data_IF_443913219873
#
_entry.id   IF_443913219873
#
_cell.length_a   1.000
_cell.length_b   1.000
_cell.length_c   1.000
_cell.angle_alpha   90.00
_cell.angle_beta   90.00
_cell.angle_gamma   90.00
#
_symmetry.space_group_name_H-M   'P 1'
#
loop_
_entity.id
_entity.type
_entity.pdbx_description
1 polymer ?
#
# COMPACT_ATOMS: atom_id res chain seq x y z
N UNK A 1 -8.69 0.09 19.93
CA UNK A 1 -9.45 -0.14 18.59
C UNK A 1 -8.19 0.42 17.80
N UNK A 2 -8.51 2.07 17.94
CA UNK A 2 -8.02 3.09 16.96
C UNK A 2 -6.71 2.64 16.24
N UNK A 3 -5.43 2.46 17.84
CA UNK A 3 -4.11 1.64 17.55
C UNK A 3 -3.81 0.64 16.68
N UNK A 4 -4.72 -0.10 16.33
CA UNK A 4 -4.08 -1.42 15.51
C UNK A 4 -4.21 -0.88 14.33
N UNK A 5 -5.59 0.12 13.77
CA UNK A 5 -5.52 0.14 12.47
C UNK A 5 -4.73 0.93 12.09
N UNK A 6 -3.80 1.99 12.96
CA UNK A 6 -3.14 3.03 12.85
C UNK A 6 -1.84 2.36 12.59
N UNK A 7 -1.15 1.20 13.41
CA UNK A 7 -0.40 0.18 13.11
C UNK A 7 -0.20 -0.54 11.65
N UNK A 8 -1.13 -1.20 11.50
CA UNK A 8 -1.63 -1.49 10.29
C UNK A 8 -1.16 -0.61 8.90
N UNK A 9 -1.77 0.41 9.17
CA UNK A 9 -1.45 1.35 7.95
C UNK A 9 0.17 1.85 7.98
N UNK A 10 0.54 1.97 9.33
CA UNK A 10 1.97 2.76 9.29
C UNK A 10 2.95 1.55 8.64
N UNK A 11 2.81 0.24 8.96
CA UNK A 11 3.39 -0.81 8.77
C UNK A 11 3.22 -0.91 6.68
N UNK A 12 2.61 -0.57 6.69
CA UNK A 12 2.42 0.05 5.35
C UNK A 12 3.31 1.19 4.66
N UNK A 13 3.65 1.96 5.53
CA UNK A 13 4.28 3.24 5.08
C UNK A 13 3.40 4.21 4.87
N UNK A 14 2.03 3.64 5.21
CA UNK A 14 1.24 4.96 4.91
C UNK A 14 0.85 6.00 6.08
N UNK A 15 1.30 7.16 6.01
CA UNK A 15 1.18 8.31 7.27
C UNK A 15 -0.17 9.05 6.98
N UNK A 16 -0.84 8.60 7.54
CA UNK A 16 -2.50 9.01 7.85
C UNK A 16 -2.39 10.68 8.37
N UNK A 17 -1.59 10.86 8.81
CA UNK A 17 -1.25 11.98 9.57
C UNK A 17 -0.80 13.51 8.58
N UNK A 18 -0.12 13.23 7.86
CA UNK A 18 0.81 13.66 6.73
C UNK A 18 -0.50 13.67 5.67
N UNK A 19 -1.83 12.68 5.72
CA UNK A 19 -3.11 13.15 4.70
C UNK A 19 -3.66 13.71 5.27
N UNK A 20 -4.43 13.96 6.54
CA UNK A 20 -5.15 14.85 7.56
C UNK A 20 -5.24 16.00 7.01
N UNK A 21 -3.64 16.57 7.03
CA UNK A 21 -2.96 17.86 6.88
C UNK A 21 -3.88 18.57 5.65
N UNK A 22 -3.65 17.63 4.58
CA UNK A 22 -4.14 17.60 2.93
C UNK A 22 -5.59 18.14 2.77
N UNK A 23 -6.10 17.04 3.58
CA UNK A 23 -7.98 16.97 3.49
C UNK A 23 -8.52 18.21 4.68
N UNK A 24 -7.57 18.63 5.48
CA UNK A 24 -7.78 19.66 6.28
C UNK A 24 -7.76 20.97 5.75
N UNK A 25 -6.96 21.50 4.63
CA UNK A 25 -6.88 22.88 3.93
C UNK A 25 -7.76 22.67 3.25
N UNK A 26 -8.87 21.54 2.12
CA UNK A 26 -9.74 21.50 1.67
C UNK A 26 -10.98 21.87 2.41
N UNK A 27 -10.99 21.84 3.70
CA UNK A 27 -11.89 22.09 4.68
C UNK A 27 -12.40 23.48 5.32
N UNK A 28 -11.18 24.40 5.20
CA UNK A 28 -11.02 25.74 5.47
C UNK A 28 -12.25 26.71 5.00
N UNK A 29 -13.33 26.77 4.39
CA UNK A 29 -14.28 27.03 3.98
C UNK A 29 -15.39 26.93 4.89
N UNK A 30 -15.19 25.83 5.48
CA UNK A 30 -16.75 25.35 6.96
C UNK A 30 -16.59 26.16 8.12
N UNK A 31 -17.58 26.71 8.90
CA UNK A 31 -17.30 27.79 9.75
C UNK A 31 -16.50 27.21 11.04
N UNK A 32 -16.12 26.46 11.24
CA UNK A 32 -15.79 25.42 12.50
C UNK A 32 -14.50 24.04 11.84
N UNK A 33 -13.57 24.28 11.07
CA UNK A 33 -13.09 23.00 10.76
C UNK A 33 -12.47 22.16 11.83
N UNK A 34 -12.43 22.74 13.17
CA UNK A 34 -11.09 21.99 14.02
C UNK A 34 -12.14 20.83 14.57
N UNK A 35 -13.26 21.39 14.62
CA UNK A 35 -14.50 20.21 15.12
C UNK A 35 -14.67 19.04 14.33
N UNK A 36 -14.38 19.18 13.13
CA UNK A 36 -13.67 18.12 12.11
C UNK A 36 -13.03 17.11 11.85
N UNK A 37 -11.98 17.83 12.54
CA UNK A 37 -10.44 17.04 12.76
C UNK A 37 -10.22 15.82 12.99
N UNK A 38 -10.90 15.52 14.62
CA UNK A 38 -10.61 13.93 15.21
C UNK A 38 -11.85 13.55 14.46
N UNK A 39 -13.34 13.50 13.68
CA UNK A 39 -13.61 12.70 13.05
C UNK A 39 -13.35 12.24 11.96
N UNK A 40 -12.65 13.43 11.11
CA UNK A 40 -11.73 13.18 9.95
C UNK A 40 -10.76 12.28 9.91
N UNK A 41 -10.18 11.90 10.77
CA UNK A 41 -9.12 10.96 11.05
C UNK A 41 -9.74 9.68 10.94
N UNK A 42 -10.47 9.39 12.10
CA UNK A 42 -11.23 7.92 12.01
C UNK A 42 -11.83 7.81 10.28
N UNK A 43 -12.45 8.04 9.56
CA UNK A 43 -12.78 7.91 8.65
C UNK A 43 -11.88 7.80 7.15
N UNK A 44 -10.92 9.01 7.27
CA UNK A 44 -9.57 8.40 6.86
C UNK A 44 -8.76 7.00 7.13
N UNK A 45 -8.40 7.03 8.24
CA UNK A 45 -8.06 5.54 8.22
C UNK A 45 -9.12 4.04 8.13
N UNK A 46 -10.75 4.59 8.11
CA UNK A 46 -11.40 3.47 7.33
C UNK A 46 -11.28 3.61 6.22
N UNK A 47 -11.02 4.46 5.53
CA UNK A 47 -11.36 4.56 3.85
C UNK A 47 -9.98 3.87 2.88
N UNK A 48 -8.78 4.01 4.08
CA UNK A 48 -7.42 3.17 3.33
C UNK A 48 -7.17 2.06 3.66
N UNK A 49 -7.88 1.60 5.03
CA UNK A 49 -7.98 0.32 5.21
C UNK A 49 -8.85 -0.48 4.01
N UNK A 50 -10.21 0.24 3.90
CA UNK A 50 -10.88 -0.92 2.88
C UNK A 50 -10.56 -0.51 1.93
N UNK A 51 -9.58 0.46 1.17
CA UNK A 51 -9.27 0.50 0.17
C UNK A 51 -7.62 -0.50 -0.34
N UNK A 52 -7.23 -0.20 0.76
CA UNK A 52 -5.67 -1.35 0.43
C UNK A 52 -6.16 -2.87 0.56
N UNK A 53 -7.19 -2.93 1.46
CA UNK A 53 -7.56 -4.32 1.60
C UNK A 53 -8.92 -5.09 0.60
N UNK A 54 -8.91 -4.27 -0.50
CA UNK A 54 -9.80 -4.27 -0.83
C UNK A 54 -11.21 -5.00 -0.29
N UNK A 55 -11.71 -4.49 0.16
CA UNK A 55 -12.93 -4.81 1.17
C UNK A 55 -14.46 -5.45 0.90
N UNK A 56 -14.13 -6.09 -0.51
CA UNK A 56 -15.59 -6.18 -1.55
C UNK A 56 -15.97 -7.78 -0.32
N UNK A 57 -15.24 -8.22 0.60
CA UNK A 57 -15.74 -9.47 1.37
C UNK A 57 -15.85 -8.87 2.85
N UNK A 58 -15.30 -7.91 3.45
CA UNK A 58 -15.77 -7.49 4.77
C UNK A 58 -14.99 -5.83 4.45
N UNK A 59 -16.36 -4.93 4.37
CA UNK A 59 -16.38 -3.64 4.67
C UNK A 59 -16.17 -3.10 5.94
N UNK A 60 -14.99 -2.45 6.41
CA UNK A 60 -15.07 -1.75 7.82
C UNK A 60 -16.00 -0.09 7.55
N UNK A 61 -16.51 -0.12 8.91
CA UNK A 61 -17.05 1.10 8.80
C UNK A 61 -16.29 2.04 10.34
N UNK A 62 -16.79 3.29 10.67
CA UNK A 62 -16.15 4.10 11.68
C UNK A 62 -16.76 3.55 12.96
N UNK A 63 -17.95 3.35 12.90
CA UNK A 63 -18.71 2.67 14.17
C UNK A 63 -17.90 1.77 14.49
N UNK A 64 -17.22 0.49 13.64
CA UNK A 64 -16.35 -0.51 14.18
C UNK A 64 -15.41 -0.16 15.19
N UNK A 65 -14.49 0.81 14.84
CA UNK A 65 -13.58 1.43 15.81
C UNK A 65 -13.88 2.27 16.85
N UNK A 66 -14.89 3.24 16.50
CA UNK A 66 -15.84 4.29 17.33
C UNK A 66 -16.34 3.69 18.44
N UNK A 67 -17.09 2.43 18.33
CA UNK A 67 -17.87 1.33 19.24
C UNK A 67 -17.89 -0.02 18.86
N UNK A 68 -17.05 -0.69 19.41
CA UNK A 68 -16.53 -1.79 19.02
C UNK A 68 -16.99 -3.41 19.65
N UNK A 69 -17.95 -4.02 18.44
CA UNK A 69 -18.67 -5.19 18.97
C UNK A 69 -17.91 -6.07 18.99
N UNK A 70 -17.57 -7.17 19.97
CA UNK A 70 -16.70 -8.07 20.44
C UNK A 70 -17.00 -9.05 18.96
N UNK A 71 -17.99 -9.71 19.34
CA UNK A 71 -18.11 -10.35 17.41
C UNK A 71 -17.68 -10.11 16.08
N UNK A 72 -18.28 -8.60 16.04
CA UNK A 72 -16.92 -7.79 14.57
C UNK A 72 -16.11 -7.40 14.61
N UNK A 73 -15.49 -7.10 15.60
CA UNK A 73 -14.10 -6.85 16.09
C UNK A 73 -13.24 -7.76 16.18
N UNK A 74 -13.70 -9.42 16.40
CA UNK A 74 -13.19 -10.62 16.12
C UNK A 74 -12.91 -11.09 14.63
N UNK A 75 -14.21 -10.44 13.60
CA UNK A 75 -14.12 -10.61 12.13
C UNK A 75 -13.07 -10.04 11.76
N UNK A 76 -12.95 -8.54 12.19
CA UNK A 76 -12.11 -7.42 11.58
C UNK A 76 -10.96 -8.24 11.68
N UNK A 77 -10.32 -8.43 12.91
CA UNK A 77 -8.93 -8.63 13.34
C UNK A 77 -8.79 -9.77 12.24
N UNK A 78 -9.34 -10.82 12.68
CA UNK A 78 -8.98 -12.00 11.45
C UNK A 78 -8.82 -11.98 9.96
N UNK A 79 -10.07 -10.81 9.33
CA UNK A 79 -9.47 -10.63 8.07
C UNK A 79 -8.50 -10.02 7.47
N UNK A 80 -8.23 -8.82 8.82
CA UNK A 80 -6.98 -8.11 9.05
C UNK A 80 -5.81 -8.67 8.74
N UNK A 81 -5.59 -9.96 9.56
CA UNK A 81 -4.52 -10.97 9.90
C UNK A 81 -4.32 -11.70 8.54
N UNK A 82 -5.04 -12.36 8.02
CA UNK A 82 -5.55 -13.01 6.32
C UNK A 82 -4.73 -12.23 5.09
N UNK A 83 -5.19 -11.06 5.37
CA UNK A 83 -4.79 -10.27 4.22
C UNK A 83 -3.25 -9.91 4.64
N UNK A 84 -2.84 -9.43 6.08
CA UNK A 84 -1.57 -9.37 6.52
C UNK A 84 -0.34 -10.57 5.47
N UNK A 85 -1.15 -11.79 5.90
CA UNK A 85 -0.48 -12.90 5.75
C UNK A 85 -0.13 -13.23 4.06
N UNK A 86 -1.15 -12.76 3.84
CA UNK A 86 -1.11 -13.17 1.85
C UNK A 86 -0.09 -11.91 1.24
N UNK A 87 -0.15 -10.12 2.44
CA UNK A 87 0.78 -9.00 1.73
C UNK A 87 2.30 -9.77 2.16
N UNK A 88 2.53 -10.26 2.94
CA UNK A 88 3.83 -10.59 3.59
C UNK A 88 4.55 -12.00 2.20
N UNK A 89 3.71 -12.73 2.08
CA UNK A 89 3.48 -13.96 0.96
C UNK A 89 3.86 -13.12 -0.49
N UNK A 90 3.18 -12.00 -0.99
CA UNK A 90 3.42 -11.55 -2.18
C UNK A 90 4.60 -9.95 -2.01
N UNK A 91 5.05 -9.59 -1.06
CA UNK A 91 5.94 -9.02 -0.82
C UNK A 91 7.81 -9.75 -0.83
N UNK A 92 7.57 -10.83 0.12
CA UNK A 92 8.76 -12.01 -0.69
C UNK A 92 9.07 -11.93 -1.93
N UNK A 93 7.68 -12.19 -2.82
CA UNK A 93 7.88 -12.18 -4.19
C UNK A 93 9.00 -11.34 -4.72
N UNK A 94 7.94 -10.03 -4.09
CA UNK A 94 8.52 -8.54 -4.67
C UNK A 94 9.81 -8.64 -4.86
N UNK A 95 10.26 -8.70 -3.53
CA UNK A 95 11.96 -8.55 -3.04
C UNK A 95 12.83 -9.35 -4.10
N UNK A 96 11.97 -10.73 -4.32
CA UNK A 96 13.35 -11.27 -4.76
C UNK A 96 13.30 -10.98 -6.35
N UNK A 97 12.20 -9.85 -6.91
CA UNK A 97 12.23 -9.22 -8.08
C UNK A 97 13.18 -7.87 -8.37
N UNK A 98 12.82 -7.38 -6.96
CA UNK A 98 13.66 -5.91 -6.84
C UNK A 98 15.05 -6.71 -7.23
N UNK A 99 15.81 -7.42 -6.04
CA UNK A 99 16.79 -8.16 -6.17
C UNK A 99 17.59 -8.32 -7.62
N UNK A 100 16.57 -8.91 -8.37
CA UNK A 100 16.97 -9.13 -9.83
C UNK A 100 17.24 -7.95 -10.85
N UNK A 101 16.17 -6.72 -10.29
CA UNK A 101 16.36 -5.50 -11.02
C UNK A 101 17.52 -4.55 -10.52
N UNK A 102 17.87 -5.17 -9.15
CA UNK A 102 19.37 -4.66 -8.52
C UNK A 102 20.35 -4.84 -9.41
N UNK A 103 20.65 -6.29 -9.27
CA UNK A 103 21.82 -6.63 -10.05
C UNK A 103 21.60 -6.80 -11.21
N UNK A 104 20.67 -6.65 -12.15
CA UNK A 104 20.64 -5.79 -13.72
C UNK A 104 21.09 -4.65 -13.76
N UNK A 105 20.81 -3.49 -12.79
CA UNK A 105 21.46 -2.13 -13.18
C UNK A 105 22.67 -2.14 -12.46
N UNK A 106 23.00 -2.84 -11.65
CA UNK A 106 24.38 -3.18 -11.21
C UNK A 106 25.37 -3.50 -12.56
N UNK A 107 25.16 -4.64 -13.15
CA UNK A 107 25.55 -4.95 -14.19
C UNK A 107 25.84 -3.87 -15.47
N UNK A 108 24.68 -3.16 -15.68
CA UNK A 108 24.70 -2.47 -16.46
C UNK A 108 25.24 -1.11 -16.15
N UNK A 109 25.82 -0.80 -15.24
CA UNK A 109 26.54 0.28 -14.55
C UNK A 109 28.02 -0.40 -14.40
N UNK A 110 28.11 -1.33 -14.32
CA UNK A 110 29.68 -1.82 -14.42
C UNK A 110 30.39 -2.45 -15.93
N UNK A 111 28.76 -2.41 -17.06
CA UNK A 111 29.38 -2.69 -18.74
C UNK A 111 29.84 -1.36 -19.28
N UNK A 112 28.90 -0.02 -18.53
CA UNK A 112 29.16 1.32 -19.09
C UNK A 112 30.75 1.37 -18.60
N UNK A 113 31.15 1.25 -17.19
CA UNK A 113 32.77 1.73 -16.84
C UNK A 113 33.74 0.58 -17.92
N UNK A 114 32.57 -0.25 -18.45
CA UNK A 114 33.87 -1.51 -19.21
C UNK A 114 34.33 -1.39 -20.31
N UNK A 115 33.24 -0.40 -20.87
CA UNK A 115 34.03 0.87 -22.77
C UNK A 115 33.51 -0.65 -23.64
N UNK A 116 32.45 -1.60 -23.42
CA UNK A 116 32.43 -2.50 -24.33
C UNK A 116 31.42 -2.28 -25.53
N UNK A 117 30.88 -1.87 -26.37
CA UNK A 117 30.44 -1.45 -27.55
C UNK A 117 29.07 -1.74 -27.95
N UNK A 118 28.50 -0.74 -28.14
CA UNK A 118 27.07 -0.78 -28.52
C UNK A 118 26.29 -1.42 -29.10
N UNK A 119 26.56 -2.68 -29.83
CA UNK A 119 26.79 -3.87 -31.08
C UNK A 119 26.06 -4.43 -29.69
N UNK A 120 26.50 -4.69 -28.55
CA UNK A 120 25.89 -6.17 -27.60
C UNK A 120 25.22 -5.77 -26.50
N UNK A 121 25.02 -4.54 -26.66
CA UNK A 121 23.42 -4.41 -25.85
C UNK A 121 22.31 -4.62 -26.45
N UNK A 122 22.21 -4.87 -27.49
CA UNK A 122 20.80 -5.34 -28.08
C UNK A 122 20.52 -6.74 -27.21
N UNK A 123 21.31 -7.23 -27.15
CA UNK A 123 20.25 -9.08 -26.48
C UNK A 123 20.29 -9.42 -24.93
N UNK A 124 20.35 -8.30 -24.37
CA UNK A 124 20.32 -7.79 -22.66
C UNK A 124 18.88 -6.91 -22.41
N UNK A 125 17.99 -6.23 -23.14
CA UNK A 125 17.15 -5.82 -22.70
C UNK A 125 15.46 -6.95 -22.73
N UNK A 126 15.74 -7.86 -22.40
CA UNK A 126 14.84 -8.62 -21.91
C UNK A 126 14.37 -8.81 -20.47
N UNK A 127 14.00 -8.15 -19.78
CA UNK A 127 13.52 -8.20 -18.05
C UNK A 127 12.54 -6.80 -18.10
N UNK A 128 12.44 -6.20 -19.38
CA UNK A 128 11.38 -5.05 -18.91
C UNK A 128 9.80 -5.65 -18.51
N UNK A 129 9.55 -6.70 -19.30
CA UNK A 129 8.11 -7.10 -19.52
C UNK A 129 7.34 -7.99 -18.03
N UNK A 130 8.36 -7.95 -17.34
CA UNK A 130 7.48 -8.99 -15.83
C UNK A 130 6.95 -8.12 -15.00
N UNK A 131 7.74 -7.30 -14.56
CA UNK A 131 7.11 -5.79 -13.71
C UNK A 131 6.02 -5.25 -13.92
N UNK A 132 5.75 -5.17 -15.45
CA UNK A 132 4.42 -4.39 -15.81
C UNK A 132 3.28 -5.43 -16.18
N UNK A 133 3.21 -6.77 -15.76
CA UNK A 133 2.63 -7.40 -15.65
C UNK A 133 2.12 -7.77 -14.37
N UNK A 134 2.76 -7.66 -13.40
CA UNK A 134 2.13 -7.77 -11.93
C UNK A 134 0.91 -6.29 -11.44
N UNK A 135 1.57 -5.57 -12.31
CA UNK A 135 0.33 -4.62 -12.04
C UNK A 135 -1.15 -4.58 -12.76
N UNK A 136 -0.52 -5.17 -13.88
CA UNK A 136 -1.49 -5.66 -15.22
C UNK A 136 -2.49 -6.83 -14.51
N UNK A 137 -1.69 -7.66 -13.56
CA UNK A 137 -2.60 -9.47 -13.34
C UNK A 137 -3.15 -8.47 -12.07
N UNK A 138 -2.82 -7.46 -11.27
CA UNK A 138 -3.27 -7.15 -10.43
C UNK A 138 -4.85 -5.98 -10.52
N UNK A 139 -5.02 -5.70 -11.90
CA UNK A 139 -6.22 -5.00 -12.51
C UNK A 139 -7.05 -6.23 -13.14
N UNK A 140 -6.32 -7.05 -13.12
CA UNK A 140 -7.10 -8.41 -14.84
C UNK A 140 -8.05 -9.23 -13.71
N UNK A 141 -8.17 -9.48 -12.08
CA UNK A 141 -9.00 -9.88 -11.46
C UNK A 141 -10.01 -9.16 -10.80
N UNK A 142 -10.34 -8.18 -11.45
CA UNK A 142 -11.71 -7.74 -11.01
C UNK A 142 -12.57 -7.49 -12.20
#
# INVERSE_FOLDING_TARGET
MIRVFECFLKDLQIDIMHQNLRTFLSIKHIEYPEILEEGQSIVLLVMFVNYITNADSLEIYARDIIFPKPKRTKKILNYLIVFWKYFLMKYANFQAIAEKFEACAVRDAGLENSGISNSDKAGLRFCFFEGGEVLRLLRRQV
#
